data_IF_703137829612
#
_entry.id   IF_703137829612
#
_cell.length_a   1.000
_cell.length_b   1.000
_cell.length_c   1.000
_cell.angle_alpha   90.00
_cell.angle_beta   90.00
_cell.angle_gamma   90.00
#
_symmetry.space_group_name_H-M   'P 1'
#
loop_
_entity.id
_entity.type
_entity.pdbx_description
1 polymer ?
#
# COMPACT_ATOMS: atom_id res chain seq x y z
N UNK A 1 59.26 -5.71 -4.16
CA UNK A 1 60.88 -5.29 -3.26
C UNK A 1 61.92 -6.14 -4.62
N UNK A 2 61.43 -7.93 -3.99
CA UNK A 2 62.38 -8.05 -5.21
C UNK A 2 62.80 -7.93 -6.75
N UNK A 3 62.10 -7.12 -7.62
CA UNK A 3 62.16 -6.92 -8.55
C UNK A 3 63.15 -5.36 -8.28
N UNK A 4 63.01 -4.68 -7.34
CA UNK A 4 64.14 -3.83 -7.61
C UNK A 4 65.26 -4.21 -7.35
N UNK A 5 65.31 -5.10 -6.11
CA UNK A 5 67.09 -5.87 -5.72
C UNK A 5 67.44 -6.36 -6.93
N UNK A 6 66.88 -7.23 -7.64
CA UNK A 6 67.35 -7.89 -8.91
C UNK A 6 67.79 -6.88 -9.77
N UNK A 7 67.59 -5.59 -9.91
CA UNK A 7 68.12 -4.75 -10.87
C UNK A 7 69.37 -3.58 -10.46
N UNK A 8 69.65 -3.95 -9.15
CA UNK A 8 70.34 -3.38 -8.58
C UNK A 8 71.73 -3.93 -8.39
N UNK A 9 71.85 -5.31 -7.73
CA UNK A 9 72.96 -6.04 -7.98
C UNK A 9 73.89 -6.31 -8.80
N UNK A 10 72.88 -5.93 -9.92
CA UNK A 10 74.30 -5.72 -11.07
C UNK A 10 74.85 -7.34 -11.03
N UNK A 11 74.37 -8.16 -10.78
CA UNK A 11 75.11 -10.00 -10.82
C UNK A 11 73.71 -10.84 -12.03
N UNK A 12 74.77 -11.77 -12.57
CA UNK A 12 74.27 -12.80 -13.22
C UNK A 12 72.70 -13.14 -13.37
N UNK A 13 73.13 -13.69 -12.21
CA UNK A 13 71.76 -13.73 -11.61
C UNK A 13 70.34 -13.33 -11.18
N UNK A 14 70.80 -11.93 -10.87
CA UNK A 14 69.69 -10.65 -10.87
C UNK A 14 69.26 -10.58 -12.71
N UNK A 15 70.45 -10.33 -13.22
CA UNK A 15 69.98 -10.26 -15.14
C UNK A 15 68.72 -11.55 -15.42
N UNK A 16 69.22 -12.65 -14.94
CA UNK A 16 68.55 -14.14 -14.91
C UNK A 16 66.51 -13.72 -14.91
N UNK A 17 66.89 -13.21 -13.03
CA UNK A 17 65.27 -12.86 -12.69
C UNK A 17 64.41 -11.67 -12.89
N UNK A 18 65.52 -10.94 -13.52
CA UNK A 18 64.76 -9.54 -14.44
C UNK A 18 64.18 -9.72 -15.54
N UNK A 19 64.86 -10.72 -16.27
CA UNK A 19 64.27 -11.00 -17.80
C UNK A 19 62.76 -11.72 -17.06
N UNK A 20 62.80 -12.91 -16.80
CA UNK A 20 61.60 -13.52 -16.11
C UNK A 20 60.88 -12.98 -15.91
N UNK A 21 61.35 -11.74 -14.55
CA UNK A 21 59.78 -11.04 -13.92
C UNK A 21 59.34 -9.87 -15.33
N UNK A 22 60.09 -9.45 -16.54
CA UNK A 22 59.74 -8.34 -17.43
C UNK A 22 58.54 -9.55 -18.34
N UNK A 23 58.97 -10.63 -18.57
CA UNK A 23 57.86 -12.14 -19.43
C UNK A 23 57.00 -12.08 -18.45
N UNK A 24 57.51 -12.49 -17.31
CA UNK A 24 55.89 -12.57 -16.62
C UNK A 24 54.97 -11.18 -16.15
N UNK A 25 55.51 -10.01 -16.60
CA UNK A 25 54.52 -9.16 -16.70
C UNK A 25 54.07 -8.61 -17.71
N UNK A 26 54.82 -8.95 -18.69
CA UNK A 26 54.18 -8.84 -20.51
C UNK A 26 53.06 -9.85 -20.90
N UNK A 27 53.05 -11.26 -20.17
CA UNK A 27 52.53 -11.96 -20.46
C UNK A 27 51.33 -11.86 -19.04
N UNK A 28 51.45 -11.02 -18.06
CA UNK A 28 50.20 -11.00 -17.60
C UNK A 28 49.68 -9.68 -17.82
N UNK A 29 50.09 -8.78 -18.55
CA UNK A 29 49.92 -7.57 -19.25
C UNK A 29 49.48 -7.67 -20.39
N UNK A 30 49.32 -8.79 -21.40
CA UNK A 30 48.72 -9.24 -22.58
C UNK A 30 47.01 -8.91 -22.87
N UNK A 31 47.04 -7.97 -24.12
CA UNK A 31 45.56 -7.83 -24.06
C UNK A 31 44.51 -8.83 -23.22
N UNK A 32 44.45 -10.14 -24.08
CA UNK A 32 44.14 -10.88 -23.85
C UNK A 32 43.74 -11.69 -22.36
N UNK A 33 45.05 -11.51 -21.41
CA UNK A 33 44.92 -12.27 -20.47
C UNK A 33 44.08 -11.36 -19.13
N UNK A 34 44.45 -9.89 -19.29
CA UNK A 34 43.35 -8.80 -19.06
C UNK A 34 42.23 -8.73 -19.50
N UNK A 35 42.00 -9.02 -20.75
CA UNK A 35 40.02 -9.06 -20.97
C UNK A 35 39.60 -10.45 -20.60
N UNK A 36 40.62 -11.51 -20.49
CA UNK A 36 40.05 -12.71 -19.77
C UNK A 36 39.52 -12.53 -18.29
N UNK A 37 40.56 -11.77 -17.71
CA UNK A 37 40.15 -11.45 -16.31
C UNK A 37 39.30 -10.41 -15.81
N UNK A 38 38.77 -9.37 -17.08
CA UNK A 38 37.67 -8.32 -16.95
C UNK A 38 36.08 -9.12 -17.20
N UNK A 39 36.42 -9.98 -18.30
CA UNK A 39 35.44 -10.71 -18.59
C UNK A 39 34.96 -11.74 -17.26
N UNK A 40 35.95 -12.57 -16.62
CA UNK A 40 36.00 -13.20 -15.60
C UNK A 40 34.69 -12.00 -13.99
N UNK A 41 35.10 -10.74 -14.15
CA UNK A 41 34.93 -10.01 -13.27
C UNK A 41 33.44 -9.80 -13.78
N UNK A 42 33.25 -9.73 -14.96
CA UNK A 42 31.81 -9.24 -15.64
C UNK A 42 30.96 -10.09 -15.26
N UNK A 43 31.44 -11.56 -15.85
CA UNK A 43 30.47 -12.69 -15.25
C UNK A 43 30.37 -13.06 -13.88
N UNK A 44 31.01 -12.50 -12.69
CA UNK A 44 30.82 -12.71 -11.75
C UNK A 44 29.84 -11.57 -10.90
N UNK A 45 29.68 -10.57 -11.92
CA UNK A 45 28.96 -9.50 -11.33
C UNK A 45 27.69 -9.68 -11.81
N UNK A 46 27.77 -9.99 -13.19
CA UNK A 46 26.12 -10.12 -13.42
C UNK A 46 25.38 -11.33 -13.13
N UNK A 47 26.69 -12.69 -12.75
CA UNK A 47 25.44 -13.80 -11.94
C UNK A 47 25.14 -12.86 -10.53
N UNK A 48 25.81 -12.59 -9.78
CA UNK A 48 25.57 -11.71 -8.87
C UNK A 48 24.19 -10.99 -8.81
N UNK A 49 24.00 -10.04 -9.87
CA UNK A 49 22.94 -9.04 -10.18
C UNK A 49 21.87 -10.30 -10.53
N UNK A 50 21.91 -11.34 -10.81
CA UNK A 50 20.68 -12.45 -11.33
C UNK A 50 20.51 -12.80 -10.13
N UNK A 51 21.51 -12.90 -9.31
CA UNK A 51 20.64 -13.61 -8.05
C UNK A 51 20.19 -12.63 -7.12
N UNK A 52 20.30 -11.68 -6.82
CA UNK A 52 19.64 -10.52 -6.18
C UNK A 52 18.51 -10.46 -7.43
N UNK A 53 18.36 -10.19 -8.22
CA UNK A 53 16.83 -10.02 -9.05
C UNK A 53 15.99 -11.05 -8.49
N UNK A 54 16.55 -12.55 -8.55
CA UNK A 54 15.58 -13.67 -7.78
C UNK A 54 15.01 -13.33 -6.68
N UNK A 55 16.11 -13.14 -5.58
CA UNK A 55 15.60 -12.91 -4.61
C UNK A 55 15.14 -11.99 -4.33
N UNK A 56 14.91 -10.45 -5.19
CA UNK A 56 13.43 -9.67 -5.01
C UNK A 56 12.90 -9.97 -5.42
N UNK A 57 12.54 -10.62 -6.51
CA UNK A 57 11.19 -11.53 -7.46
C UNK A 57 10.61 -12.08 -6.28
N UNK A 58 11.21 -12.95 -5.14
CA UNK A 58 10.72 -13.52 -4.42
C UNK A 58 10.14 -13.39 -3.54
N UNK A 59 10.76 -11.73 -2.90
CA UNK A 59 10.11 -10.64 -1.81
C UNK A 59 8.96 -9.92 -2.14
N UNK A 60 9.09 -9.72 -3.64
CA UNK A 60 7.85 -8.87 -4.21
C UNK A 60 6.65 -9.43 -4.60
N UNK A 61 6.79 -11.39 -4.35
CA UNK A 61 5.85 -12.13 -4.94
C UNK A 61 5.17 -12.47 -3.24
N UNK A 62 5.59 -12.50 -2.51
CA UNK A 62 5.56 -12.34 -0.94
C UNK A 62 4.79 -11.50 -0.34
N UNK A 63 5.06 -10.44 -0.40
CA UNK A 63 5.04 -9.39 -0.21
C UNK A 63 2.79 -8.93 -1.05
N UNK A 64 3.36 -9.27 -2.72
CA UNK A 64 1.81 -9.27 -2.97
C UNK A 64 0.89 -10.01 -2.45
N UNK A 65 1.28 -11.30 -2.49
CA UNK A 65 0.65 -12.32 -1.22
C UNK A 65 -0.02 -11.81 0.04
N UNK A 66 0.73 -11.03 0.76
CA UNK A 66 0.53 -10.19 1.73
C UNK A 66 -0.80 -9.22 1.74
N UNK A 67 -0.46 -8.75 0.59
CA UNK A 67 -1.44 -7.64 -0.01
C UNK A 67 -2.38 -7.74 -0.70
N UNK A 68 -2.66 -8.82 -1.28
CA UNK A 68 -3.50 -9.36 -1.62
C UNK A 68 -4.58 -9.80 -0.45
N UNK A 69 -4.26 -10.18 0.36
CA UNK A 69 -5.43 -10.46 1.24
C UNK A 69 -5.69 -9.57 2.06
N UNK A 70 -5.19 -8.57 2.13
CA UNK A 70 -5.66 -6.94 2.98
C UNK A 70 -6.15 -6.83 2.21
N UNK A 71 -6.13 -6.34 0.52
CA UNK A 71 -6.72 -5.81 -0.06
C UNK A 71 -8.11 -5.61 -0.10
N UNK A 72 -9.05 -6.29 0.30
CA UNK A 72 -10.93 -6.61 0.24
C UNK A 72 -10.82 -5.28 1.39
N UNK A 73 -10.45 -5.75 2.75
CA UNK A 73 -10.63 -4.80 3.74
C UNK A 73 -10.39 -3.57 3.48
N UNK A 74 -8.83 -2.97 2.64
CA UNK A 74 -8.59 -1.45 2.69
C UNK A 74 -9.28 -0.54 1.75
N UNK A 75 -9.31 -1.56 0.47
CA UNK A 75 -10.06 -0.35 -0.55
C UNK A 75 -11.44 -0.13 0.06
N UNK A 76 -12.31 -0.14 0.82
CA UNK A 76 -13.31 0.87 1.16
C UNK A 76 -12.78 1.93 2.15
N UNK A 77 -12.46 1.84 3.10
CA UNK A 77 -11.24 2.31 4.14
C UNK A 77 -10.54 3.69 2.86
N UNK A 78 -9.75 3.30 2.23
CA UNK A 78 -9.23 3.65 1.72
C UNK A 78 -9.55 4.79 0.75
N UNK A 79 -10.96 4.46 0.34
CA UNK A 79 -11.81 5.70 -0.97
C UNK A 79 -12.50 6.50 0.05
N UNK A 80 -12.92 6.17 1.62
CA UNK A 80 -13.60 6.90 2.53
C UNK A 80 -12.17 8.05 2.24
N UNK A 81 -10.79 8.00 2.76
CA UNK A 81 -10.08 8.73 2.98
C UNK A 81 -9.24 9.55 2.44
N UNK A 82 -9.44 9.25 0.85
CA UNK A 82 -9.19 10.23 0.15
C UNK A 82 -10.21 11.31 -0.76
N UNK A 83 -11.19 11.25 -0.15
CA UNK A 83 -12.54 12.51 -0.25
C UNK A 83 -12.84 13.53 0.94
N UNK A 84 -12.67 14.30 0.71
CA UNK A 84 -12.79 15.73 1.91
C UNK A 84 -14.45 15.87 1.88
N UNK A 85 -15.00 15.32 0.96
CA UNK A 85 -16.75 15.20 0.62
C UNK A 85 -17.53 14.91 2.30
N UNK A 86 -18.92 15.70 2.47
CA UNK A 86 -20.24 15.61 3.13
C UNK A 86 -20.76 14.36 2.95
N UNK A 87 -20.82 13.44 2.84
CA UNK A 87 -21.63 12.67 2.50
C UNK A 87 -23.28 12.07 2.93
N UNK A 88 -24.22 12.06 2.00
CA UNK A 88 -25.96 11.81 2.47
C UNK A 88 -25.80 10.58 3.24
N UNK A 89 -26.77 10.44 3.90
CA UNK A 89 -26.91 9.23 4.67
C UNK A 89 -27.57 8.03 3.96
N UNK A 90 -28.23 8.44 2.49
CA UNK A 90 -28.78 7.97 1.36
C UNK A 90 -27.66 7.06 0.39
N UNK A 91 -26.23 7.87 0.61
CA UNK A 91 -25.25 6.90 -0.31
C UNK A 91 -24.81 5.77 0.47
N UNK A 92 -24.61 6.21 1.97
CA UNK A 92 -23.98 5.35 3.01
C UNK A 92 -24.98 4.29 2.99
N UNK A 93 -26.53 4.36 3.28
CA UNK A 93 -27.10 3.08 3.15
C UNK A 93 -27.11 2.28 1.93
N UNK A 94 -26.81 2.84 0.55
CA UNK A 94 -26.27 1.91 -0.36
C UNK A 94 -25.16 1.27 -0.25
N UNK A 95 -24.17 1.68 -0.36
CA UNK A 95 -22.78 1.03 0.41
C UNK A 95 -23.49 -0.67 1.17
N UNK A 96 -24.16 -0.13 2.23
CA UNK A 96 -24.86 -1.32 3.19
C UNK A 96 -26.13 -1.96 2.21
N UNK A 97 -26.43 -2.02 0.91
CA UNK A 97 -27.84 -2.64 0.59
C UNK A 97 -29.18 -2.34 0.94
N UNK A 98 -29.31 -1.22 1.31
CA UNK A 98 -30.35 -0.67 2.60
C UNK A 98 -31.10 0.33 1.96
N UNK A 99 -32.07 0.96 2.98
CA UNK A 99 -32.32 2.04 2.79
C UNK A 99 -31.88 2.85 3.77
N UNK A 100 -31.89 4.51 3.24
CA UNK A 100 -31.60 5.31 3.92
C UNK A 100 -32.68 5.05 5.48
N UNK A 101 -33.95 4.75 4.94
CA UNK A 101 -34.86 4.39 6.23
C UNK A 101 -34.45 3.61 6.87
N UNK A 102 -34.05 2.33 6.57
CA UNK A 102 -34.01 1.12 7.19
C UNK A 102 -31.94 1.76 7.94
N UNK A 103 -31.19 2.23 7.48
CA UNK A 103 -29.99 2.28 7.98
C UNK A 103 -30.18 3.93 9.32
N UNK A 104 -31.20 4.26 9.19
CA UNK A 104 -31.50 5.73 10.25
C UNK A 104 -32.62 4.80 11.64
N UNK A 105 -33.08 3.99 11.03
CA UNK A 105 -34.25 3.03 12.16
C UNK A 105 -32.84 2.40 12.76
N UNK A 106 -32.16 1.40 12.21
CA UNK A 106 -30.79 0.76 12.81
C UNK A 106 -29.90 1.70 13.75
N UNK A 107 -29.63 2.96 13.55
CA UNK A 107 -28.42 4.02 13.82
C UNK A 107 -29.77 4.19 15.76
N UNK A 108 -30.96 4.23 15.49
CA UNK A 108 -31.93 4.78 16.37
C UNK A 108 -31.80 3.33 17.35
N UNK A 109 -32.20 2.39 16.87
CA UNK A 109 -32.34 1.18 17.61
C UNK A 109 -30.47 1.43 18.24
N UNK A 110 -29.44 1.65 17.95
CA UNK A 110 -28.09 1.59 18.70
C UNK A 110 -28.06 2.85 19.31
N UNK A 111 -29.08 3.61 19.57
CA UNK A 111 -28.83 4.79 20.86
C UNK A 111 -27.70 5.65 19.99
N UNK A 112 -27.82 5.85 18.75
CA UNK A 112 -26.65 6.64 18.08
C UNK A 112 -27.51 8.29 17.31
N UNK A 113 -28.74 7.57 16.75
CA UNK A 113 -29.25 8.94 16.89
C UNK A 113 -30.46 9.20 16.61
N UNK A 114 -31.37 10.08 17.02
CA UNK A 114 -32.88 10.47 17.13
C UNK A 114 -33.54 11.47 15.94
N UNK A 115 -35.25 11.32 16.28
CA UNK A 115 -35.52 12.39 15.06
C UNK A 115 -36.27 13.19 15.46
N UNK A 116 -36.04 14.21 15.19
CA UNK A 116 -36.61 15.63 15.57
C UNK A 116 -36.78 16.67 14.36
N UNK A 117 -38.24 17.02 14.41
CA UNK A 117 -38.87 18.15 13.44
C UNK A 117 -38.44 17.84 11.55
N UNK A 118 -38.45 16.45 11.67
CA UNK A 118 -38.47 15.62 9.93
C UNK A 118 -36.35 15.34 9.96
N UNK A 119 -35.58 15.72 10.64
CA UNK A 119 -34.34 15.96 10.89
C UNK A 119 -33.62 14.92 11.60
N UNK A 120 -32.58 13.76 11.24
CA UNK A 120 -32.01 13.19 12.14
C UNK A 120 -30.70 13.83 12.89
N UNK A 121 -30.86 13.40 14.28
CA UNK A 121 -29.54 14.35 15.25
C UNK A 121 -29.06 13.40 15.62
N UNK A 122 -27.79 13.11 15.79
CA UNK A 122 -27.02 12.44 16.72
C UNK A 122 -27.56 12.48 18.42
N UNK A 123 -27.18 11.79 19.18
CA UNK A 123 -27.69 11.52 20.55
C UNK A 123 -25.69 12.57 20.82
N UNK A 124 -26.40 13.22 22.68
CA UNK A 124 -24.89 14.29 22.81
C UNK A 124 -23.42 13.69 22.55
N UNK A 125 -23.74 12.66 23.36
CA UNK A 125 -22.41 11.48 23.19
C UNK A 125 -21.60 11.33 22.00
N UNK A 126 -22.14 11.16 20.54
CA UNK A 126 -21.60 11.61 19.93
C UNK A 126 -21.62 13.17 18.86
N UNK A 127 -22.11 14.04 19.65
CA UNK A 127 -22.53 14.92 19.10
C UNK A 127 -21.25 15.68 18.52
N UNK A 128 -20.19 15.96 19.76
CA UNK A 128 -19.47 16.41 20.25
C UNK A 128 -18.07 15.81 18.99
N UNK A 129 -18.42 14.82 18.77
CA UNK A 129 -17.27 13.83 18.21
C UNK A 129 -16.64 14.44 16.54
N UNK A 130 -17.76 15.42 16.03
CA UNK A 130 -17.36 15.91 14.39
C UNK A 130 -18.13 14.91 13.67
N UNK A 131 -19.04 14.09 13.99
CA UNK A 131 -19.38 12.90 12.88
C UNK A 131 -20.38 13.57 12.04
N UNK A 132 -21.29 14.56 12.37
CA UNK A 132 -22.28 15.00 11.62
C UNK A 132 -22.07 16.64 11.27
N UNK A 133 -22.46 17.00 9.80
CA UNK A 133 -22.60 18.15 9.76
C UNK A 133 -24.34 18.68 9.28
N UNK A 134 -24.74 19.43 9.79
CA UNK A 134 -26.35 19.61 9.52
C UNK A 134 -26.17 20.91 8.60
N UNK A 135 -26.35 20.60 6.86
CA UNK A 135 -26.64 21.49 5.86
C UNK A 135 -28.22 22.08 5.87
N UNK A 136 -28.56 23.20 5.76
CA UNK A 136 -29.57 23.75 5.54
C UNK A 136 -30.02 24.89 4.33
N UNK A 137 -30.96 24.45 3.32
CA UNK A 137 -31.30 24.55 2.26
C UNK A 137 -32.14 25.55 2.41
N UNK A 138 -32.17 26.47 1.90
CA UNK A 138 -33.92 27.11 1.55
C UNK A 138 -34.52 27.30 0.67
N UNK A 139 -35.65 26.89 0.68
CA UNK A 139 -36.55 25.97 -0.48
C UNK A 139 -37.04 27.19 -1.31
N UNK A 140 -37.87 28.49 -0.18
CA UNK A 140 -38.59 29.47 -1.08
C UNK A 140 -37.80 30.73 0.24
N UNK A 141 -38.13 31.79 -0.16
CA UNK A 141 -37.67 33.08 0.87
C UNK A 141 -37.61 33.09 2.32
N UNK A 142 -39.42 32.26 2.70
CA UNK A 142 -39.88 31.91 3.87
C UNK A 142 -39.66 30.18 4.23
N UNK A 143 -38.90 29.40 3.79
CA UNK A 143 -39.13 28.18 3.80
C UNK A 143 -37.72 27.25 3.98
N UNK A 144 -37.13 27.04 4.88
CA UNK A 144 -36.05 26.51 5.08
C UNK A 144 -36.18 24.66 5.83
N UNK A 145 -34.96 23.96 4.83
CA UNK A 145 -35.45 22.68 5.40
C UNK A 145 -33.83 22.17 5.39
N UNK A 146 -33.17 21.75 6.68
CA UNK A 146 -32.18 21.43 7.22
C UNK A 146 -32.08 19.75 7.24
N UNK A 147 -31.36 19.38 6.77
CA UNK A 147 -30.59 18.08 6.53
C UNK A 147 -29.05 17.78 7.12
N UNK A 148 -28.73 16.16 7.47
CA UNK A 148 -27.97 15.85 8.17
C UNK A 148 -27.43 15.21 7.49
N UNK A 149 -25.75 15.92 6.55
CA UNK A 149 -24.83 14.65 6.52
C UNK A 149 -23.19 14.37 7.50
N UNK A 150 -23.16 13.10 6.81
CA UNK A 150 -22.09 13.02 7.94
C UNK A 150 -20.45 12.97 7.18
N UNK A 151 -19.61 13.18 8.24
CA UNK A 151 -17.88 13.82 7.54
C UNK A 151 -17.82 12.07 7.41
N UNK A 152 -16.36 12.16 7.03
CA UNK A 152 -15.26 10.99 6.41
C UNK A 152 -15.38 10.03 7.85
N UNK A 153 -14.68 10.92 9.16
CA UNK A 153 -14.95 10.57 10.43
C UNK A 153 -15.85 10.03 11.07
N UNK A 154 -17.25 10.37 10.74
CA UNK A 154 -18.51 9.83 10.92
C UNK A 154 -18.60 8.48 10.28
N UNK A 155 -18.72 7.98 8.71
CA UNK A 155 -18.61 7.14 8.16
C UNK A 155 -17.53 6.15 8.67
N UNK A 156 -16.43 6.58 8.88
CA UNK A 156 -15.75 5.57 9.59
C UNK A 156 -15.95 4.56 10.70
N UNK A 157 -16.22 6.03 11.68
CA UNK A 157 -17.10 5.53 12.84
C UNK A 157 -18.54 4.68 12.67
N UNK A 158 -19.04 5.18 11.56
CA UNK A 158 -20.51 3.75 11.19
C UNK A 158 -19.89 2.46 11.09
N UNK A 159 -18.64 2.92 10.16
CA UNK A 159 -18.35 1.32 9.33
C UNK A 159 -17.85 0.29 11.16
N UNK A 160 -16.84 1.14 11.89
CA UNK A 160 -16.22 0.06 13.03
C UNK A 160 -17.53 -0.31 13.81
N UNK A 161 -18.63 0.54 14.00
CA UNK A 161 -19.87 0.06 14.66
C UNK A 161 -20.29 -1.07 13.89
N UNK A 162 -21.05 -0.73 12.55
CA UNK A 162 -22.10 -1.69 11.91
C UNK A 162 -20.79 -2.91 11.72
N UNK A 163 -20.24 -3.05 11.36
CA UNK A 163 -18.79 -4.09 11.39
C UNK A 163 -18.73 -4.86 13.05
N UNK A 164 -18.75 -4.24 14.25
CA UNK A 164 -18.82 -5.00 14.76
C UNK A 164 -20.39 -5.61 15.37
N UNK A 165 -21.67 -5.54 15.37
CA UNK A 165 -22.80 -6.07 14.81
C UNK A 165 -22.83 -6.62 13.57
N UNK A 166 -21.98 -7.54 13.09
CA UNK A 166 -21.85 -8.35 11.93
C UNK A 166 -22.78 -7.57 10.85
N UNK A 167 -22.40 -6.70 10.36
CA UNK A 167 -23.19 -5.55 8.91
C UNK A 167 -21.91 -5.32 8.56
N UNK A 168 -21.52 -5.66 6.93
CA UNK A 168 -20.66 -5.12 6.27
C UNK A 168 -20.66 -4.67 5.36
N UNK A 169 -20.81 -3.57 4.53
CA UNK A 169 -20.64 -2.78 3.24
C UNK A 169 -20.38 -4.17 2.14
N UNK A 170 -21.39 -3.94 0.97
CA UNK A 170 -21.55 -4.83 0.13
C UNK A 170 -20.25 -4.97 -0.63
N UNK A 171 -19.39 -4.35 -0.40
CA UNK A 171 -18.11 -4.49 -1.18
C UNK A 171 -17.36 -5.67 -0.55
N UNK A 172 -17.39 -5.51 0.80
CA UNK A 172 -16.87 -7.07 1.86
C UNK A 172 -17.86 -7.87 1.47
N UNK A 173 -19.05 -8.00 1.57
CA UNK A 173 -19.10 -9.02 1.74
C UNK A 173 -18.80 -10.44 0.95
N UNK A 174 -19.09 -11.50 1.14
CA UNK A 174 -18.28 -12.56 0.09
C UNK A 174 -19.12 -12.81 -0.70
N UNK A 175 -18.75 -13.14 -2.10
CA UNK A 175 -20.35 -13.01 -2.92
C UNK A 175 -20.73 -14.33 -2.93
N UNK A 176 -21.56 -14.44 -2.00
CA UNK A 176 -22.64 -15.55 -2.27
C UNK A 176 -22.93 -15.86 -3.63
N UNK A 177 -22.41 -16.94 -4.15
CA UNK A 177 -22.30 -17.41 -5.66
C UNK A 177 -24.08 -18.13 -5.71
N UNK A 178 -24.90 -17.03 -6.19
CA UNK A 178 -26.34 -17.87 -5.94
C UNK A 178 -26.76 -18.71 -7.44
N UNK A 179 -26.52 -19.73 -6.81
CA UNK A 179 -26.76 -20.68 -7.60
C UNK A 179 -27.63 -21.83 -6.32
N UNK A 180 -29.04 -21.30 -6.15
CA UNK A 180 -30.31 -22.02 -5.92
C UNK A 180 -31.58 -21.87 -6.73
N UNK A 181 -30.83 -22.77 -7.74
CA UNK A 181 -32.05 -23.47 -8.90
C UNK A 181 -33.00 -23.83 -8.28
N UNK A 182 -34.17 -22.73 -8.54
CA UNK A 182 -35.66 -23.57 -8.64
C UNK A 182 -35.64 -24.44 -9.62
#
# INVERSE_FOLDING_TARGET
MAKHICMIQRNEKGKLYRQYFLELERTWNSPEKVMARALQLANAQVKELSWQCSRLDGQIQEQKKQIASLRPKAVYLDMILHSPSLVLTTQIAKDYGMSAVTLNKLLCNMDIQFKRCGTWILYQDYADKGYTQTKTFIINENQTKSYTTWTQKGRLFLYNLLKAHGIVPMCERPEISGYISR
#
